data_IF_968095871017
#
_entry.id   IF_968095871017
#
_cell.length_a   1.000
_cell.length_b   1.000
_cell.length_c   1.000
_cell.angle_alpha   90.00
_cell.angle_beta   90.00
_cell.angle_gamma   90.00
#
_symmetry.space_group_name_H-M   'P 1'
#
loop_
_entity.id
_entity.type
_entity.pdbx_description
1 polymer ?
#
# COMPACT_ATOMS: atom_id res chain seq x y z
N UNK A 1 8.43 17.76 4.00
CA UNK A 1 8.76 18.55 5.14
C UNK A 1 7.76 19.71 4.85
N UNK A 2 5.83 20.10 5.13
CA UNK A 2 4.98 20.46 4.04
C UNK A 2 5.11 19.30 2.81
N UNK A 3 3.91 19.64 2.57
CA UNK A 3 3.52 18.70 1.62
C UNK A 3 3.71 18.44 0.61
N UNK A 4 4.61 17.68 -0.45
CA UNK A 4 5.55 17.14 -1.33
C UNK A 4 5.45 16.41 -1.99
N UNK A 5 5.23 16.27 -3.04
CA UNK A 5 4.92 15.31 -4.41
C UNK A 5 6.97 14.90 -4.82
N UNK A 6 6.42 13.78 -4.46
CA UNK A 6 7.91 12.90 -4.78
C UNK A 6 7.47 11.64 -5.74
N UNK A 7 8.18 11.85 -6.82
CA UNK A 7 8.05 11.00 -8.30
C UNK A 7 9.53 10.41 -9.00
N UNK A 8 9.49 9.24 -8.67
CA UNK A 8 10.55 8.53 -9.22
C UNK A 8 11.07 8.28 -10.25
N UNK A 9 12.17 8.76 -11.00
CA UNK A 9 12.38 7.99 -12.52
C UNK A 9 13.59 7.24 -12.65
N UNK A 10 13.57 6.42 -11.73
CA UNK A 10 15.12 5.91 -11.35
C UNK A 10 15.12 4.90 -12.05
N UNK A 11 16.62 4.44 -12.56
CA UNK A 11 17.01 2.95 -13.06
C UNK A 11 17.26 1.42 -11.59
N UNK A 12 17.42 2.29 -10.66
CA UNK A 12 17.79 1.74 -9.34
C UNK A 12 17.00 1.82 -8.19
N UNK A 13 16.80 0.63 -6.96
CA UNK A 13 15.91 0.87 -6.28
C UNK A 13 16.57 2.22 -5.18
N UNK A 14 15.93 2.39 -4.93
CA UNK A 14 15.88 4.16 -3.81
C UNK A 14 15.21 3.86 -2.52
N UNK A 15 15.54 4.49 -1.42
CA UNK A 15 14.11 5.49 -0.33
C UNK A 15 13.82 6.38 -0.44
N UNK A 16 12.50 6.73 -0.53
CA UNK A 16 11.64 7.75 -0.60
C UNK A 16 11.38 8.30 0.51
N UNK A 17 11.37 9.38 0.82
CA UNK A 17 10.88 9.54 2.43
C UNK A 17 10.23 11.20 2.36
N UNK A 18 8.33 10.92 2.78
CA UNK A 18 8.10 12.67 3.36
C UNK A 18 8.40 13.48 3.63
N UNK A 19 8.64 12.91 5.37
CA UNK A 19 8.56 13.69 6.37
C UNK A 19 7.86 14.11 7.10
N UNK A 20 7.03 15.63 6.87
CA UNK A 20 5.84 15.50 7.26
C UNK A 20 5.11 17.01 6.68
N UNK A 21 3.92 16.13 6.67
CA UNK A 21 2.91 16.96 5.63
C UNK A 21 2.44 15.90 4.75
N UNK A 22 1.26 16.11 4.19
CA UNK A 22 0.48 15.40 3.48
C UNK A 22 1.07 15.35 1.99
N UNK A 23 1.80 13.99 1.89
CA UNK A 23 2.74 13.49 1.05
C UNK A 23 2.30 12.86 -0.05
N UNK A 24 2.51 12.86 -1.45
CA UNK A 24 2.55 12.12 -2.30
C UNK A 24 3.65 11.60 -2.68
N UNK A 25 4.03 9.87 -2.75
CA UNK A 25 5.20 9.21 -3.00
C UNK A 25 4.66 8.32 -4.21
N UNK A 26 5.58 8.32 -4.90
CA UNK A 26 5.73 6.99 -6.09
C UNK A 26 6.94 6.59 -6.39
N UNK A 27 7.28 5.72 -6.04
CA UNK A 27 8.43 4.58 -6.37
C UNK A 27 9.03 4.52 -8.15
N UNK A 28 7.90 4.27 -8.64
CA UNK A 28 8.23 3.99 -10.22
C UNK A 28 7.99 2.36 -10.18
N UNK A 29 9.49 2.14 -11.02
CA UNK A 29 9.44 0.91 -11.76
C UNK A 29 10.42 -0.15 -11.11
N UNK A 30 10.93 0.30 -9.74
CA UNK A 30 12.24 -0.35 -9.04
C UNK A 30 11.96 -0.97 -7.64
N UNK A 31 12.35 -1.45 -7.22
CA UNK A 31 12.06 -2.01 -5.56
C UNK A 31 12.74 -1.58 -4.60
N UNK A 32 11.79 -0.33 -4.07
CA UNK A 32 11.45 0.74 -3.39
C UNK A 32 10.91 0.56 -2.19
N UNK A 33 11.85 1.56 -1.00
CA UNK A 33 11.32 2.07 -0.01
C UNK A 33 10.70 3.24 -0.07
N UNK A 34 9.45 3.13 0.41
CA UNK A 34 8.74 4.36 0.66
C UNK A 34 8.10 4.61 2.07
N UNK A 35 8.52 5.85 2.39
CA UNK A 35 8.43 6.42 4.04
C UNK A 35 7.48 7.22 3.67
N UNK A 36 6.11 7.81 4.17
CA UNK A 36 5.22 8.90 4.06
C UNK A 36 5.92 9.56 5.28
N UNK A 37 4.98 9.50 6.64
CA UNK A 37 6.06 10.31 7.76
C UNK A 37 4.94 10.44 8.44
N UNK A 38 4.67 12.25 8.59
CA UNK A 38 3.43 12.45 9.91
C UNK A 38 2.40 13.17 9.16
N UNK A 39 1.35 13.00 9.13
CA UNK A 39 0.07 13.36 8.73
C UNK A 39 -0.28 12.47 7.23
N UNK A 40 -1.77 12.75 7.04
CA UNK A 40 -2.05 12.31 5.69
C UNK A 40 -1.43 11.72 4.79
N UNK A 41 -0.53 10.36 4.51
CA UNK A 41 -0.18 10.12 2.92
C UNK A 41 -0.54 9.39 2.01
N UNK A 42 -0.12 9.48 0.82
CA UNK A 42 -0.51 8.79 -0.64
C UNK A 42 0.97 7.96 -0.80
N UNK A 43 0.89 6.85 -0.83
CA UNK A 43 1.91 6.26 -1.39
C UNK A 43 1.49 5.12 -2.35
N UNK A 44 2.47 5.50 -3.57
CA UNK A 44 2.49 4.75 -4.84
C UNK A 44 3.55 3.63 -4.90
N UNK A 45 3.73 2.31 -4.52
CA UNK A 45 5.04 1.89 -4.86
C UNK A 45 5.86 1.75 -6.19
N UNK A 46 4.40 1.20 -7.37
CA UNK A 46 4.76 1.03 -8.14
C UNK A 46 4.84 -0.18 -8.97
N UNK A 47 5.93 -0.31 -10.24
CA UNK A 47 6.17 -1.42 -10.52
C UNK A 47 7.05 -2.05 -9.47
N UNK A 48 6.94 -3.38 -8.79
CA UNK A 48 8.16 -3.96 -8.54
C UNK A 48 8.15 -4.66 -6.93
N UNK A 49 8.86 -5.04 -6.14
CA UNK A 49 8.41 -5.30 -5.01
C UNK A 49 9.26 -4.60 -3.64
N UNK A 50 7.96 -4.00 -3.50
CA UNK A 50 8.01 -2.57 -2.47
C UNK A 50 7.88 -2.73 -1.03
N UNK A 51 8.46 -1.77 -0.04
CA UNK A 51 8.09 -1.98 0.96
C UNK A 51 7.72 -0.19 1.72
N UNK A 52 6.52 -0.32 1.89
CA UNK A 52 5.43 0.85 2.09
C UNK A 52 5.19 1.04 3.61
N UNK A 53 6.02 2.00 3.72
CA UNK A 53 5.26 2.54 5.92
C UNK A 53 4.87 3.89 5.31
N UNK A 54 3.52 4.04 5.95
CA UNK A 54 2.66 5.25 6.13
C UNK A 54 3.05 6.22 7.23
N UNK A 55 3.67 5.56 8.19
CA UNK A 55 3.84 6.87 9.50
C UNK A 55 2.35 6.49 10.53
N UNK A 56 2.53 7.73 10.73
CA UNK A 56 1.65 8.79 11.47
C UNK A 56 0.57 9.60 10.91
N UNK A 57 -1.08 8.65 10.83
CA UNK A 57 -1.79 9.07 9.83
C UNK A 57 -2.85 8.62 9.47
N UNK A 58 -3.71 8.98 8.78
CA UNK A 58 -4.52 7.81 8.07
C UNK A 58 -4.12 7.67 6.38
N UNK A 59 -3.22 6.61 6.21
CA UNK A 59 -2.46 6.84 4.79
C UNK A 59 -3.05 6.11 4.13
N UNK A 60 -2.84 6.35 2.70
CA UNK A 60 -3.04 5.84 1.42
C UNK A 60 -2.54 4.82 0.33
N UNK A 61 -2.59 4.15 0.54
CA UNK A 61 -1.39 2.72 -0.36
C UNK A 61 -2.02 2.21 -1.49
N UNK A 62 -1.68 3.42 -2.74
CA UNK A 62 -2.39 3.07 -3.74
C UNK A 62 -1.68 1.98 -5.04
N UNK A 63 -2.28 0.90 -5.29
CA UNK A 63 -1.98 -0.03 -6.47
C UNK A 63 -2.37 -0.08 -7.71
N UNK A 64 -1.66 -0.21 -8.94
CA UNK A 64 -2.04 -0.41 -10.10
C UNK A 64 -1.75 -1.34 -10.74
N UNK A 65 -2.13 -2.43 -11.92
CA UNK A 65 -1.41 -2.97 -12.69
C UNK A 65 -0.18 -3.74 -12.39
N UNK A 66 0.35 -4.68 -11.88
CA UNK A 66 1.25 -5.20 -12.02
C UNK A 66 2.24 -4.93 -11.18
N UNK A 67 2.25 -4.32 -9.90
CA UNK A 67 2.70 -3.65 -8.81
C UNK A 67 3.80 -4.80 -8.37
N UNK A 68 3.14 -6.15 -8.35
CA UNK A 68 4.14 -7.18 -7.82
C UNK A 68 3.73 -7.14 -6.64
N UNK A 69 4.75 -7.68 -5.61
CA UNK A 69 4.76 -7.88 -4.48
C UNK A 69 5.40 -7.26 -3.53
N UNK A 70 4.48 -6.87 -3.14
CA UNK A 70 4.79 -5.61 -1.90
C UNK A 70 4.26 -5.19 -0.59
N UNK A 71 4.88 -4.93 0.56
CA UNK A 71 4.80 -4.65 1.84
C UNK A 71 4.40 -3.77 2.56
N UNK A 72 3.25 -3.71 3.33
CA UNK A 72 2.86 -2.37 4.09
C UNK A 72 3.34 -3.15 5.36
N UNK A 73 4.45 -2.23 6.19
CA UNK A 73 5.08 -2.47 7.62
C UNK A 73 4.25 -2.26 8.87
N UNK A 74 3.34 -0.92 8.48
CA UNK A 74 2.60 -0.61 9.85
C UNK A 74 0.92 -0.61 9.64
N UNK A 75 0.83 -0.86 8.77
CA UNK A 75 -0.55 -0.98 8.12
C UNK A 75 -2.14 -1.20 9.55
N UNK A 76 -2.81 0.18 9.65
CA UNK A 76 -3.86 0.14 10.63
C UNK A 76 -4.79 0.19 10.05
N UNK A 77 -6.15 -0.62 10.45
CA UNK A 77 -7.06 -0.88 10.08
C UNK A 77 -8.25 -0.69 10.84
N UNK A 78 -9.51 -0.83 10.44
CA UNK A 78 -10.93 0.57 10.84
C UNK A 78 -10.66 1.84 10.20
N UNK A 79 -10.29 1.60 9.04
CA UNK A 79 -10.32 3.07 8.31
C UNK A 79 -9.39 3.70 8.39
N UNK A 80 -8.49 3.69 9.18
CA UNK A 80 -7.21 4.66 9.48
C UNK A 80 -6.45 4.58 8.19
N UNK A 81 -6.25 3.31 7.81
CA UNK A 81 -5.32 3.52 6.52
C UNK A 81 -6.44 2.89 5.30
N UNK A 82 -5.85 2.92 4.41
CA UNK A 82 -6.89 2.19 3.11
C UNK A 82 -5.57 1.73 2.41
N UNK A 83 -6.36 1.00 1.82
CA UNK A 83 -5.31 0.17 0.86
C UNK A 83 -6.35 0.65 -1.12
N UNK A 84 -6.22 1.67 -1.51
CA UNK A 84 -6.80 2.09 -2.98
C UNK A 84 -6.03 0.66 -3.86
N UNK A 85 -7.86 0.07 -4.32
CA UNK A 85 -7.67 -0.76 -5.62
C UNK A 85 -8.42 0.09 -6.57
N UNK A 86 -8.92 0.91 -6.58
CA UNK A 86 -9.88 1.28 -7.29
C UNK A 86 -9.16 1.33 -8.59
N UNK A 87 -8.12 1.16 -9.17
CA UNK A 87 -7.48 0.95 -10.54
C UNK A 87 -7.56 -0.49 -11.13
N UNK A 88 -8.57 -1.40 -10.22
CA UNK A 88 -8.76 -2.80 -10.87
C UNK A 88 -10.28 -3.34 -10.79
N UNK A 89 -11.10 -2.34 -10.96
CA UNK A 89 -12.63 -2.81 -10.83
C UNK A 89 -13.06 -3.68 -10.31
N UNK A 90 -12.66 -3.73 -9.26
CA UNK A 90 -13.40 -4.86 -8.24
C UNK A 90 -14.57 -4.05 -7.64
N UNK A 91 -15.76 -4.90 -7.67
CA UNK A 91 -16.52 -4.97 -6.88
C UNK A 91 -17.44 -4.94 -5.15
N UNK A 92 -16.02 -5.27 -4.54
CA UNK A 92 -15.76 -5.05 -2.95
C UNK A 92 -14.73 -5.88 -2.89
N UNK A 93 -14.80 -5.93 -1.51
CA UNK A 93 -13.52 -7.24 -0.42
C UNK A 93 -14.29 -8.83 -0.66
N UNK A 94 -14.91 -8.77 -1.46
CA UNK A 94 -15.43 -10.15 -2.18
C UNK A 94 -14.49 -10.92 -2.83
N UNK A 95 -14.35 -10.01 -3.85
CA UNK A 95 -12.94 -10.26 -5.06
C UNK A 95 -11.91 -10.17 -4.71
N UNK A 96 -11.33 -10.34 -3.39
CA UNK A 96 -10.30 -10.37 -2.60
C UNK A 96 -9.82 -11.92 -1.97
N UNK A 97 -9.02 -12.69 -1.77
CA UNK A 97 -8.66 -13.72 -1.00
C UNK A 97 -8.03 -13.10 -0.12
N UNK A 98 -8.16 -13.02 1.07
CA UNK A 98 -7.78 -12.84 2.30
C UNK A 98 -7.13 -13.70 3.11
N UNK A 99 -5.92 -14.14 3.55
CA UNK A 99 -5.27 -14.96 4.16
C UNK A 99 -3.99 -14.34 5.77
N UNK A 100 -5.26 -14.95 6.37
CA UNK A 100 -4.90 -14.20 7.81
C UNK A 100 -3.38 -14.97 8.31
N UNK A 101 -2.42 -14.23 9.05
CA UNK A 101 -1.37 -14.69 9.78
C UNK A 101 -1.66 -15.11 10.86
N UNK A 102 -1.25 -16.37 11.66
CA UNK A 102 -1.69 -16.47 13.29
C UNK A 102 -0.70 -15.87 14.10
N UNK A 103 -1.35 -15.30 15.05
CA UNK A 103 -1.34 -14.86 16.71
C UNK A 103 -0.65 -13.15 15.72
N UNK A 104 -1.22 -12.20 15.14
CA UNK A 104 -0.68 -11.18 14.61
C UNK A 104 0.60 -11.75 13.48
N UNK A 105 0.36 -12.89 12.88
CA UNK A 105 1.04 -13.18 11.71
C UNK A 105 0.82 -12.30 10.37
N UNK A 106 1.63 -12.15 9.34
CA UNK A 106 1.53 -11.35 8.42
C UNK A 106 0.42 -11.70 7.36
N UNK A 107 -0.23 -10.89 6.93
CA UNK A 107 -1.57 -11.55 6.39
C UNK A 107 -0.95 -10.64 4.88
N UNK A 108 -1.98 -11.50 4.24
CA UNK A 108 -1.53 -11.44 2.51
C UNK A 108 -3.00 -11.78 1.98
N UNK A 109 -2.92 -10.45 0.95
CA UNK A 109 -3.66 -9.87 0.19
C UNK A 109 -3.54 -10.25 -1.17
N UNK A 110 -4.70 -10.76 -2.34
CA UNK A 110 -4.67 -11.30 -3.81
C UNK A 110 -5.84 -11.22 -4.15
N UNK A 111 -5.95 -11.14 -5.31
CA UNK A 111 -6.95 -11.45 -6.67
C UNK A 111 -6.73 -11.94 -7.44
N UNK A 112 -6.74 -13.59 -7.25
CA UNK A 112 -6.10 -14.13 -8.30
C UNK A 112 -7.16 -14.60 -9.36
N UNK A 113 -8.45 -13.92 -9.44
CA UNK A 113 -9.12 -13.42 -10.81
C UNK A 113 -8.78 -12.11 -11.71
N UNK A 114 -7.94 -11.47 -11.00
CA UNK A 114 -7.71 -10.13 -11.14
C UNK A 114 -6.34 -10.19 -11.93
N UNK A 115 -6.38 -9.85 -13.44
CA UNK A 115 -4.96 -9.84 -14.25
C UNK A 115 -4.23 -8.91 -13.29
N UNK A 116 -2.74 -9.07 -13.45
CA UNK A 116 -2.02 -7.90 -12.67
C UNK A 116 -2.03 -7.67 -11.29
N UNK A 117 -2.50 -8.14 -10.37
CA UNK A 117 -3.17 -7.64 -9.07
C UNK A 117 -1.64 -8.00 -7.93
N UNK A 118 -0.74 -8.78 -8.24
CA UNK A 118 0.12 -8.79 -7.97
C UNK A 118 -0.36 -9.92 -5.94
N UNK A 119 0.48 -9.46 -5.28
CA UNK A 119 0.41 -9.69 -3.75
C UNK A 119 0.48 -8.53 -2.72
N UNK A 120 -0.15 -8.01 -1.89
CA UNK A 120 -0.02 -7.39 -1.09
C UNK A 120 0.21 -8.36 0.80
N UNK A 121 1.46 -7.77 0.99
CA UNK A 121 1.82 -8.63 2.59
C UNK A 121 1.29 -7.31 3.69
N UNK A 122 0.85 -7.21 4.85
CA UNK A 122 0.63 -6.52 5.96
C UNK A 122 1.14 -7.10 6.86
N UNK A 123 2.22 -6.47 7.26
CA UNK A 123 3.13 -7.00 8.14
C UNK A 123 2.96 -6.75 9.68
N UNK A 124 2.51 -8.00 10.31
CA UNK A 124 2.39 -7.66 11.61
C UNK A 124 0.66 -7.37 12.20
N UNK A 125 0.12 -7.29 11.26
CA UNK A 125 -1.47 -6.77 11.64
C UNK A 125 -2.21 -7.80 12.29
N UNK A 126 -3.13 -6.88 13.56
CA UNK A 126 -3.54 -8.18 14.19
C UNK A 126 -4.74 -7.46 14.24
N UNK A 127 -5.53 -6.67 13.37
CA UNK A 127 -6.93 -6.38 12.93
C UNK A 127 -7.34 -7.56 12.10
N UNK A 128 -8.62 -6.68 12.12
CA UNK A 128 -9.86 -7.59 10.84
C UNK A 128 -9.82 -6.52 9.90
N UNK A 129 -9.51 -7.18 8.69
CA UNK A 129 -10.09 -6.46 7.70
C UNK A 129 -11.62 -6.67 6.95
N UNK A 130 -12.34 -5.11 6.36
CA UNK A 130 -13.60 -4.97 6.55
C UNK A 130 -13.52 -4.33 5.18
N UNK A 131 -14.50 -4.14 4.75
CA UNK A 131 -15.01 -3.26 3.25
C UNK A 131 -14.14 -1.24 3.39
N UNK A 132 -14.22 -1.09 5.06
CA UNK A 132 -13.96 0.20 5.34
C UNK A 132 -12.21 0.62 5.18
N UNK A 133 -11.67 -0.83 4.77
CA UNK A 133 -10.42 -0.20 4.54
C UNK A 133 -9.64 -0.52 3.40
N UNK A 134 -10.70 -0.97 2.84
CA UNK A 134 -10.62 -0.27 0.99
C UNK A 134 -11.04 0.82 -0.02
N UNK A 135 -10.28 1.07 -0.87
CA UNK A 135 -11.20 1.66 -1.79
C UNK A 135 -11.65 0.93 -3.22
N UNK A 136 -12.94 0.86 -3.67
CA UNK A 136 -12.84 0.41 -4.56
C UNK A 136 -13.51 1.03 -5.66
N UNK A 137 -13.79 0.53 -6.86
CA UNK A 137 -14.20 1.56 -7.66
C UNK A 137 -16.07 1.54 -7.57
#
# INVERSE_FOLDING_TARGET
>A
GGNDTITATNASARTYNGDAGNDTLNGGTQNDILNGGADNDTLVGGLGNDSLTGGIGNDTFRFASGFGNDVITDFSGGGADKIDLSAFGLGGIGALTITVGPGAGNDIITSPSTPGFGQITLVGFAGTLTASDFIFT
#
